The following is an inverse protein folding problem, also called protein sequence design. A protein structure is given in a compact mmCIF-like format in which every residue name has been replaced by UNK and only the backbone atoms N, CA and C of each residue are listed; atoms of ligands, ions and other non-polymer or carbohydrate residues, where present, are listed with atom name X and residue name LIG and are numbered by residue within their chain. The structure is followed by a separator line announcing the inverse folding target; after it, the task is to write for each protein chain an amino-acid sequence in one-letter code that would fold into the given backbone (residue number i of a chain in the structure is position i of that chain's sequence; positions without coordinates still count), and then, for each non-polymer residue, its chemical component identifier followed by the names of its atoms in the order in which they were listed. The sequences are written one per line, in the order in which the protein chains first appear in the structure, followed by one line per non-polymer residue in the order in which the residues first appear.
data_IF_002142132412
#
_entry.id   IF_002142132412
#
_cell.length_a   1.000
_cell.length_b   1.000
_cell.length_c   1.000
_cell.angle_alpha   90.00
_cell.angle_beta   90.00
_cell.angle_gamma   90.00
#
_symmetry.space_group_name_H-M   'P 1'
#
loop_
_entity.id
_entity.type
_entity.pdbx_description
1 polymer ?
#
# COMPACT_ATOMS: atom_id res chain seq x y z
N UNK A 1 13.39 -25.05 4.31
CA UNK A 1 12.08 -24.94 5.10
C UNK A 1 12.22 -25.45 5.91
N UNK A 2 12.06 -25.72 7.03
CA UNK A 2 11.34 -26.33 8.37
C UNK A 2 10.46 -26.01 8.00
N UNK A 3 8.81 -26.76 8.23
CA UNK A 3 7.72 -27.39 8.05
C UNK A 3 7.26 -26.88 9.61
N UNK A 4 6.35 -26.27 9.34
CA UNK A 4 5.80 -26.01 11.20
C UNK A 4 4.83 -27.23 11.38
N UNK A 5 5.79 -27.46 12.66
CA UNK A 5 5.30 -28.85 13.46
C UNK A 5 3.89 -29.25 13.65
N UNK A 6 3.25 -30.47 12.76
CA UNK A 6 1.94 -30.73 13.26
C UNK A 6 1.94 -31.20 14.07
N UNK A 7 1.02 -30.95 14.99
CA UNK A 7 0.67 -31.66 16.54
C UNK A 7 -0.50 -32.19 16.72
N UNK A 8 -0.78 -33.18 17.19
CA UNK A 8 -2.16 -34.11 18.11
C UNK A 8 -2.80 -33.36 18.42
N UNK A 9 -3.93 -33.36 18.92
CA UNK A 9 -4.93 -32.63 19.99
C UNK A 9 -4.73 -32.53 21.19
N UNK A 10 -3.99 -33.33 21.51
CA UNK A 10 -3.42 -33.68 23.07
C UNK A 10 -1.88 -32.63 23.22
N UNK A 11 -0.92 -32.83 22.34
CA UNK A 11 0.11 -32.34 22.23
C UNK A 11 -0.48 -30.83 22.19
N UNK A 12 -1.33 -30.00 21.06
CA UNK A 12 -1.67 -28.68 21.00
C UNK A 12 -2.16 -28.08 22.51
N UNK A 13 -3.26 -29.20 23.12
CA UNK A 13 -4.04 -29.04 24.34
C UNK A 13 -2.66 -28.54 25.37
N UNK A 14 -1.79 -29.60 25.53
CA UNK A 14 -0.51 -29.46 26.25
C UNK A 14 0.36 -28.55 25.98
N UNK A 15 0.56 -27.85 24.97
CA UNK A 15 1.47 -26.70 24.63
C UNK A 15 -0.10 -25.06 24.71
N UNK A 16 -1.14 -25.00 25.33
CA UNK A 16 -2.16 -23.87 25.70
C UNK A 16 -2.76 -24.13 24.71
N UNK A 17 -3.08 -24.65 23.73
CA UNK A 17 -3.99 -24.60 22.87
C UNK A 17 -5.54 -25.22 23.12
N UNK A 18 -6.75 -23.67 23.33
CA UNK A 18 -7.83 -23.92 24.26
C UNK A 18 -8.56 -24.80 23.91
N UNK A 19 -9.58 -26.16 24.77
CA UNK A 19 -10.23 -26.74 24.26
C UNK A 19 -11.90 -25.91 23.93
N UNK A 20 -11.72 -24.53 23.60
CA UNK A 20 -13.23 -23.44 24.13
C UNK A 20 -12.69 -22.39 22.95
N UNK A 21 -13.74 -22.01 22.51
CA UNK A 21 -13.60 -20.32 21.56
C UNK A 21 -12.89 -19.20 21.77
N UNK A 22 -12.21 -19.26 22.76
CA UNK A 22 -11.48 -17.88 23.29
C UNK A 22 -10.23 -18.50 23.99
N UNK A 23 -9.03 -17.37 22.99
CA UNK A 23 -7.48 -17.55 23.73
C UNK A 23 -6.77 -18.81 22.94
N UNK A 24 -5.67 -18.95 22.56
CA UNK A 24 -5.35 -17.43 21.29
C UNK A 24 -4.84 -17.68 20.01
N UNK A 25 -4.76 -16.73 19.21
CA UNK A 25 -4.81 -16.41 18.14
C UNK A 25 -3.35 -17.08 17.24
N UNK A 26 -2.51 -17.98 18.02
CA UNK A 26 -1.26 -18.52 17.73
C UNK A 26 -1.33 -19.70 17.43
N UNK A 27 -2.31 -20.75 17.54
CA UNK A 27 -2.92 -22.38 17.19
C UNK A 27 -3.78 -21.99 16.02
N UNK A 28 -3.60 -23.05 15.45
CA UNK A 28 -4.71 -23.78 14.11
C UNK A 28 -5.11 -25.18 14.10
N UNK A 29 -6.04 -24.97 13.83
CA UNK A 29 -6.69 -26.89 13.32
C UNK A 29 -7.01 -26.80 12.31
N UNK A 30 -5.96 -27.95 11.43
CA UNK A 30 -6.08 -27.42 9.79
C UNK A 30 -7.20 -28.82 9.70
N UNK A 31 -6.81 -29.81 10.57
CA UNK A 31 -8.17 -31.31 9.79
C UNK A 31 -8.13 -31.78 11.88
N UNK A 32 -9.00 -33.15 11.56
CA UNK A 32 -9.03 -34.07 12.63
C UNK A 32 -7.05 -34.64 12.98
N UNK A 33 -7.26 -33.84 14.48
CA UNK A 33 -6.16 -34.35 15.40
C UNK A 33 -4.81 -33.58 14.61
N UNK A 34 -4.97 -32.64 13.37
CA UNK A 34 -3.95 -31.84 13.59
C UNK A 34 -3.83 -30.38 13.33
N UNK A 35 -2.63 -30.07 14.70
CA UNK A 35 -2.47 -28.71 15.07
C UNK A 35 -1.75 -28.40 14.68
N UNK A 36 -1.62 -26.86 14.40
CA UNK A 36 0.04 -26.32 14.08
C UNK A 36 0.00 -25.08 14.83
N UNK A 37 1.54 -24.17 15.74
CA UNK A 37 1.13 -23.35 16.37
C UNK A 37 1.98 -22.09 15.23
N UNK A 38 0.94 -21.11 15.02
CA UNK A 38 1.62 -20.04 13.85
C UNK A 38 2.16 -19.51 14.23
N UNK A 39 3.31 -19.28 15.50
CA UNK A 39 4.04 -19.17 16.00
C UNK A 39 5.35 -19.79 15.34
N UNK A 40 5.21 -20.99 15.28
CA UNK A 40 6.45 -21.47 14.67
C UNK A 40 6.19 -21.07 13.28
N UNK A 41 5.83 -20.26 12.40
CA UNK A 41 5.70 -19.59 11.23
C UNK A 41 6.91 -18.71 10.84
N UNK A 42 7.83 -18.80 10.00
CA UNK A 42 9.26 -18.10 10.16
C UNK A 42 8.97 -16.77 9.58
N UNK A 43 7.82 -16.89 9.15
CA UNK A 43 7.49 -15.35 8.44
C UNK A 43 5.91 -15.16 8.01
N UNK A 44 5.94 -14.11 7.35
CA UNK A 44 4.34 -13.29 7.01
C UNK A 44 3.82 -15.36 5.85
N UNK A 45 4.54 -14.97 5.37
CA UNK A 45 4.04 -15.91 4.12
C UNK A 45 3.55 -17.23 4.85
N UNK A 46 4.77 -18.10 5.13
CA UNK A 46 4.45 -19.13 5.36
C UNK A 46 3.19 -19.59 6.69
N UNK A 47 3.05 -18.26 7.46
CA UNK A 47 1.59 -18.07 8.13
C UNK A 47 0.31 -18.28 7.56
N UNK A 48 0.53 -17.37 6.20
CA UNK A 48 -0.58 -17.38 5.26
C UNK A 48 -1.14 -18.52 4.59
N UNK A 49 0.39 -19.45 4.28
CA UNK A 49 0.04 -20.88 3.58
C UNK A 49 -0.58 -21.60 4.75
N UNK A 50 -0.06 -21.90 5.94
CA UNK A 50 -1.30 -22.73 7.16
C UNK A 50 -2.68 -22.17 6.81
N UNK A 51 -2.65 -20.90 7.10
CA UNK A 51 -4.13 -20.81 7.27
C UNK A 51 -4.79 -20.92 6.38
N UNK A 52 -4.39 -20.49 4.69
CA UNK A 52 -5.61 -21.13 3.44
C UNK A 52 -5.83 -22.40 3.55
N UNK A 53 -4.92 -23.66 4.54
CA UNK A 53 -5.02 -25.15 4.35
C UNK A 53 -6.37 -24.93 5.36
N UNK A 54 -6.68 -23.97 5.62
CA UNK A 54 -8.05 -24.50 6.58
C UNK A 54 -8.95 -24.13 6.24
N UNK A 55 -9.05 -23.08 5.17
CA UNK A 55 -10.06 -22.25 4.58
C UNK A 55 -10.31 -22.99 3.16
N UNK A 56 -12.09 -22.70 2.90
CA UNK A 56 -12.26 -23.60 1.96
C UNK A 56 -12.03 -22.79 0.23
N UNK A 57 -11.44 -24.11 -0.55
CA UNK A 57 -10.46 -23.14 -1.77
C UNK A 57 -11.55 -22.45 -2.11
N UNK A 58 -12.71 -21.72 -2.43
CA UNK A 58 -13.09 -20.85 -2.70
C UNK A 58 -12.78 -19.47 -1.99
N UNK A 59 -12.09 -19.91 -0.87
CA UNK A 59 -11.82 -18.57 -0.39
C UNK A 59 -10.82 -17.79 -0.89
N UNK A 60 -10.51 -16.35 -0.39
CA UNK A 60 -9.11 -15.41 -0.85
C UNK A 60 -8.83 -13.93 0.01
N UNK A 61 -7.65 -14.41 0.29
CA UNK A 61 -7.01 -13.14 1.23
C UNK A 61 -7.97 -11.87 0.25
N UNK A 62 -7.86 -10.96 1.25
CA UNK A 62 -8.56 -9.95 1.03
C UNK A 62 -7.49 -8.28 1.38
N UNK A 63 -8.10 -7.37 0.91
CA UNK A 63 -7.70 -6.07 1.75
C UNK A 63 -6.20 -5.78 1.85
N UNK A 64 -5.91 -5.02 3.16
CA UNK A 64 -4.38 -5.54 3.54
C UNK A 64 -3.97 -6.49 3.05
N UNK A 65 -4.22 -7.78 3.56
CA UNK A 65 -3.50 -8.86 3.14
C UNK A 65 -2.99 -9.07 1.69
N UNK A 66 -4.24 -8.73 1.43
CA UNK A 66 -4.17 -9.24 -0.28
C UNK A 66 -3.31 -8.27 -0.81
N UNK A 67 -3.65 -6.87 -0.47
CA UNK A 67 -2.77 -5.96 -0.83
C UNK A 67 -0.79 -6.01 -0.54
N UNK A 68 -1.04 -6.66 0.47
CA UNK A 68 0.95 -6.58 1.33
C UNK A 68 0.91 -7.85 0.23
N UNK A 69 0.54 -9.21 0.07
CA UNK A 69 0.62 -10.20 -0.97
C UNK A 69 0.90 -9.63 -2.33
N UNK A 70 0.07 -8.86 -3.19
CA UNK A 70 0.10 -8.04 -3.98
C UNK A 70 1.63 -7.41 -4.33
N UNK A 71 2.42 -7.28 -3.26
CA UNK A 71 3.44 -6.35 -3.24
C UNK A 71 3.20 -4.75 -3.08
N UNK A 72 2.09 -4.35 -2.31
CA UNK A 72 1.86 -2.79 -1.61
C UNK A 72 2.73 -2.79 -0.53
N UNK A 73 2.87 -1.66 0.09
CA UNK A 73 4.05 -1.29 1.05
C UNK A 73 2.71 -1.28 2.20
N UNK A 74 2.19 -1.97 3.06
CA UNK A 74 1.52 -2.27 4.02
C UNK A 74 2.01 -3.04 5.01
N UNK A 75 1.74 -3.03 6.20
CA UNK A 75 1.91 -3.76 7.27
C UNK A 75 0.76 -4.94 7.43
N UNK A 76 1.35 -6.01 7.39
CA UNK A 76 0.57 -7.23 7.63
C UNK A 76 -0.30 -7.35 8.69
N UNK A 77 -1.33 -7.26 8.42
CA UNK A 77 -2.67 -7.11 9.52
C UNK A 77 -2.51 -8.54 10.49
N UNK A 78 -2.48 -8.45 11.41
CA UNK A 78 -2.34 -9.37 12.93
C UNK A 78 -3.19 -10.45 12.48
N UNK A 79 -4.25 -10.36 12.23
CA UNK A 79 -5.28 -10.82 11.65
C UNK A 79 -5.77 -10.84 10.09
N UNK A 80 -5.27 -12.04 8.90
CA UNK A 80 -5.05 -11.77 7.65
C UNK A 80 -6.67 -11.87 7.54
N UNK A 81 -7.44 -10.87 6.54
CA UNK A 81 -8.84 -10.98 6.11
C UNK A 81 -9.00 -11.74 5.13
N UNK A 82 -10.03 -12.50 5.07
CA UNK A 82 -10.47 -13.51 3.75
C UNK A 82 -11.91 -13.54 3.23
N UNK A 83 -11.95 -12.79 2.53
CA UNK A 83 -12.87 -13.20 1.18
C UNK A 83 -13.64 -14.29 0.87
N UNK A 84 -15.26 -14.64 1.37
CA UNK A 84 -15.44 -16.01 1.38
C UNK A 84 -17.32 -15.45 0.54
N UNK A 85 -17.39 -16.50 -0.71
CA UNK A 85 -18.69 -16.45 -1.03
C UNK A 85 -19.42 -16.91 -0.34
N UNK A 86 -20.97 -16.25 -0.39
CA UNK A 86 -22.30 -16.33 0.32
C UNK A 86 -22.45 -17.65 0.66
N UNK A 87 -22.74 -18.27 1.92
CA UNK A 87 -23.20 -19.62 2.08
C UNK A 87 -23.58 -20.33 3.81
N UNK A 88 -24.39 -21.17 3.58
CA UNK A 88 -25.27 -21.42 4.77
C UNK A 88 -24.61 -21.52 5.89
N UNK A 89 -23.40 -22.13 5.94
CA UNK A 89 -22.47 -21.93 7.60
C UNK A 89 -20.51 -21.42 7.04
N UNK A 90 -20.53 -20.10 7.28
CA UNK A 90 -19.97 -19.55 7.48
C UNK A 90 -18.73 -20.13 8.41
N UNK A 91 -17.53 -20.45 8.07
CA UNK A 91 -15.63 -21.26 8.74
C UNK A 91 -15.91 -20.02 9.79
N UNK A 92 -16.22 -20.07 11.09
CA UNK A 92 -15.64 -19.25 12.27
C UNK A 92 -13.97 -19.36 13.04
N UNK A 93 -13.48 -18.44 12.81
CA UNK A 93 -11.29 -19.28 12.56
C UNK A 93 -11.17 -17.52 13.68
N UNK A 94 -10.79 -17.42 14.82
CA UNK A 94 -10.15 -16.57 15.86
C UNK A 94 -8.95 -15.65 14.35
N UNK A 95 -8.35 -16.86 13.92
CA UNK A 95 -7.10 -16.09 13.27
C UNK A 95 -7.22 -15.09 12.39
N UNK A 96 -8.33 -15.44 11.71
CA UNK A 96 -8.81 -14.61 10.30
C UNK A 96 -9.72 -13.38 10.68
N UNK A 97 -10.22 -12.42 9.66
CA UNK A 97 -11.26 -11.59 9.60
C UNK A 97 -12.19 -12.14 8.11
N UNK A 98 -13.12 -12.17 8.76
CA UNK A 98 -14.03 -12.66 7.34
C UNK A 98 -14.58 -11.96 6.62
N UNK A 99 -14.63 -11.69 5.71
CA UNK A 99 -16.15 -10.92 4.84
C UNK A 99 -16.43 -11.77 3.71
N UNK A 100 -18.03 -11.26 3.61
CA UNK A 100 -18.79 -12.17 2.88
C UNK A 100 -18.97 -11.06 1.77
N UNK A 101 -18.24 -11.66 0.34
CA UNK A 101 -19.14 -11.25 -0.89
C UNK A 101 -18.98 -12.22 -1.73
N UNK A 102 -20.06 -12.11 -2.91
CA UNK A 102 -19.45 -12.94 -4.52
C UNK A 102 -18.63 -12.01 -5.21
N UNK A 103 -17.40 -13.29 -5.50
CA UNK A 103 -16.58 -12.74 -6.14
C UNK A 103 -16.47 -13.40 -7.31
N UNK A 104 -16.20 -13.10 -8.98
CA UNK A 104 -15.70 -13.80 -9.75
C UNK A 104 -14.56 -14.31 -10.07
N UNK A 105 -14.07 -14.87 -10.73
CA UNK A 105 -12.75 -15.20 -11.62
C UNK A 105 -12.04 -14.35 -11.73
N UNK A 106 -12.06 -13.09 -12.01
CA UNK A 106 -11.95 -11.97 -12.41
C UNK A 106 -11.38 -11.41 -11.23
N UNK A 107 -12.21 -11.37 -10.12
CA UNK A 107 -11.79 -10.75 -8.65
C UNK A 107 -10.68 -11.64 -7.89
N UNK A 108 -10.27 -12.75 -8.44
CA UNK A 108 -8.53 -13.52 -7.69
C UNK A 108 -7.75 -13.66 -8.52
N UNK A 109 -7.12 -13.79 -7.95
CA UNK A 109 -5.54 -14.29 -8.54
C UNK A 109 -4.89 -15.39 -8.01
N UNK A 110 -3.94 -16.13 -7.79
CA UNK A 110 -2.98 -16.42 -7.35
C UNK A 110 -1.93 -15.61 -7.11
N UNK A 111 -1.26 -15.99 -6.13
CA UNK A 111 0.37 -14.97 -6.31
C UNK A 111 0.86 -15.79 -4.64
N UNK A 112 2.36 -16.72 -5.72
CA UNK A 112 3.21 -17.42 -4.35
C UNK A 112 2.54 -18.66 -3.96
N UNK A 113 1.35 -19.25 -4.75
CA UNK A 113 0.53 -20.05 -4.38
C UNK A 113 -0.21 -19.81 -3.15
N UNK A 114 -1.21 -18.49 -2.97
CA UNK A 114 -1.76 -17.98 -2.53
C UNK A 114 -3.24 -17.52 -3.37
N UNK A 115 -4.19 -17.93 -2.75
CA UNK A 115 -5.72 -17.18 -3.38
C UNK A 115 -5.86 -15.96 -2.65
N UNK A 116 -5.56 -14.80 -3.90
CA UNK A 116 -6.19 -13.43 -3.02
C UNK A 116 -6.68 -12.89 -4.17
N UNK A 117 -7.47 -11.77 -3.28
CA UNK A 117 -8.28 -10.92 -4.36
C UNK A 117 -7.48 -10.26 -5.74
N UNK A 118 -7.83 -9.90 -6.84
CA UNK A 118 -7.22 -8.99 -7.95
C UNK A 118 -6.80 -7.69 -7.36
N UNK A 119 -5.40 -7.25 -8.44
CA UNK A 119 -4.75 -6.08 -8.31
C UNK A 119 -6.37 -4.91 -8.09
N UNK A 120 -7.29 -4.49 -9.21
CA UNK A 120 -8.48 -3.94 -8.82
C UNK A 120 -9.29 -4.41 -7.81
N UNK A 121 -10.18 -5.93 -7.46
CA UNK A 121 -10.49 -5.95 -6.69
C UNK A 121 -10.06 -5.57 -4.88
N UNK A 122 -8.73 -5.52 -4.73
CA UNK A 122 -7.94 -5.33 -3.61
C UNK A 122 -7.73 -3.69 -3.01
N UNK A 123 -7.77 -3.28 -4.71
CA UNK A 123 -7.85 -1.71 -4.44
C UNK A 123 -9.31 -1.37 -3.71
N UNK A 124 -10.44 -1.53 -4.08
CA UNK A 124 -11.71 -1.23 -4.38
C UNK A 124 -12.07 -1.76 -2.73
N UNK A 125 -11.58 -2.93 -2.61
CA UNK A 125 -11.50 -3.61 -0.74
C UNK A 125 -10.62 -2.60 0.03
N UNK A 126 -9.69 -2.01 -0.23
CA UNK A 126 -9.29 -0.90 0.56
C UNK A 126 -9.80 0.07 0.57
N UNK A 127 -10.29 0.84 -0.52
CA UNK A 127 -10.76 1.94 -0.20
C UNK A 127 -12.25 1.70 0.44
N UNK A 128 -12.73 0.72 1.29
CA UNK A 128 -13.85 0.77 1.66
C UNK A 128 -13.30 1.11 3.60
N UNK A 129 -12.11 1.12 3.68
CA UNK A 129 -11.29 1.11 5.40
C UNK A 129 -10.42 2.13 5.22
N UNK A 130 -9.56 2.69 3.91
CA UNK A 130 -9.08 4.05 3.86
C UNK A 130 -9.10 5.26 3.66
N UNK A 131 -8.70 6.30 4.22
CA UNK A 131 -8.44 7.73 3.43
C UNK A 131 -7.72 7.58 2.14
N UNK A 132 -8.03 8.75 1.35
CA UNK A 132 -7.74 8.74 -0.04
C UNK A 132 -6.31 8.86 -0.38
N UNK A 133 -5.70 9.27 0.59
CA UNK A 133 -4.38 9.47 0.82
C UNK A 133 -3.28 8.29 0.57
N UNK A 134 -4.18 7.48 1.63
CA UNK A 134 -3.46 5.68 2.15
C UNK A 134 -3.83 4.91 0.86
N UNK A 135 -5.28 5.27 0.12
CA UNK A 135 -6.07 4.16 -1.10
C UNK A 135 -4.49 4.95 -1.85
N UNK A 136 -4.49 6.06 -2.59
CA UNK A 136 -3.58 5.93 -3.31
C UNK A 136 -2.29 5.99 -3.30
N UNK A 137 -1.98 5.72 -2.17
CA UNK A 137 -0.52 4.98 -1.69
C UNK A 137 -0.47 3.28 -2.20
N UNK A 138 -1.51 2.89 -1.76
CA UNK A 138 -1.72 1.63 -1.92
C UNK A 138 -1.95 1.14 -3.40
N UNK A 139 -2.65 2.22 -3.99
CA UNK A 139 -3.17 1.75 -5.75
C UNK A 139 -1.60 1.95 -6.70
N UNK A 140 -0.93 2.96 -6.19
CA UNK A 140 0.47 3.03 -6.67
C UNK A 140 1.88 2.18 -6.50
N UNK A 141 1.30 1.51 -5.69
CA UNK A 141 2.19 0.78 -4.85
C UNK A 141 1.83 -1.07 -6.00
N UNK A 142 0.37 -0.94 -6.40
CA UNK A 142 0.00 -2.11 -6.92
C UNK A 142 0.47 -1.93 -8.33
N UNK A 143 0.01 -0.92 -8.93
CA UNK A 143 0.66 -0.78 -10.46
C UNK A 143 2.06 -0.48 -10.45
N UNK A 144 2.97 -0.15 -9.28
CA UNK A 144 4.48 -0.50 -9.78
C UNK A 144 4.93 -2.24 -10.01
N UNK A 145 3.72 -2.80 -8.55
CA UNK A 145 3.98 -4.29 -8.47
C UNK A 145 3.67 -5.01 -10.25
N UNK A 146 3.23 -4.06 -10.73
CA UNK A 146 2.30 -5.31 -12.08
C UNK A 146 1.26 -5.76 -11.42
N UNK A 147 0.77 -5.27 -10.40
CA UNK A 147 -0.69 -6.19 -9.66
C UNK A 147 -1.68 -6.21 -10.28
N UNK A 148 -1.93 -5.38 -10.91
CA UNK A 148 -2.94 -4.31 -11.99
C UNK A 148 -2.40 -3.09 -13.15
N UNK A 149 -3.43 -3.08 -14.05
CA UNK A 149 -3.24 -1.65 -15.05
C UNK A 149 -4.69 -0.76 -14.17
N UNK A 150 -4.76 0.23 -15.24
CA UNK A 150 -5.42 1.25 -15.57
C UNK A 150 -6.70 0.91 -15.84
N UNK A 151 -6.91 0.00 -17.05
CA UNK A 151 -7.71 -0.68 -17.48
C UNK A 151 -8.59 -1.39 -16.92
N UNK A 152 -7.82 -2.12 -16.00
CA UNK A 152 -8.36 -3.74 -15.63
C UNK A 152 -9.03 -2.83 -13.97
N UNK A 153 -8.42 -1.80 -13.52
CA UNK A 153 -9.19 -0.91 -12.36
C UNK A 153 -10.54 -0.61 -12.72
N UNK A 154 -10.26 0.48 -14.02
CA UNK A 154 -11.28 1.01 -14.94
C UNK A 154 -12.71 0.22 -14.70
N UNK A 155 -12.42 -1.06 -15.04
CA UNK A 155 -13.24 -1.94 -15.59
C UNK A 155 -14.02 -2.74 -14.43
N UNK A 156 -13.07 -3.24 -13.48
CA UNK A 156 -13.74 -3.31 -12.01
C UNK A 156 -14.26 -2.31 -11.47
N UNK A 157 -13.84 -1.23 -11.72
CA UNK A 157 -14.95 0.12 -10.56
C UNK A 157 -16.51 0.41 -11.52
N UNK A 158 -16.38 0.40 -13.16
CA UNK A 158 -17.19 0.20 -13.76
C UNK A 158 -18.57 -1.08 -13.33
N UNK A 159 -17.68 -2.04 -12.82
CA UNK A 159 -18.50 -3.12 -12.22
C UNK A 159 -19.16 -2.48 -10.48
N UNK A 160 -18.67 -2.18 -10.21
CA UNK A 160 -18.55 -1.74 -8.28
C UNK A 160 -19.62 -1.43 -8.03
N UNK A 161 -21.30 -1.21 -8.77
CA UNK A 161 -21.83 -0.94 -8.01
C UNK A 161 -22.19 -0.10 -6.83
N UNK A 162 -22.99 -0.23 -5.89
CA UNK A 162 -22.77 0.30 -4.54
C UNK A 162 -22.06 0.08 -3.38
N UNK A 163 -21.10 -1.04 -3.92
CA UNK A 163 -19.73 -1.31 -2.79
C UNK A 163 -19.60 -0.25 -2.14
N UNK A 164 -19.04 -0.39 -0.52
CA UNK A 164 -18.52 0.72 0.24
C UNK A 164 -17.22 1.00 -0.37
N UNK A 165 -16.56 2.00 -0.57
CA UNK A 165 -15.64 2.60 -1.12
C UNK A 165 -15.44 3.30 -2.32
N UNK A 166 -16.66 2.32 -3.37
CA UNK A 166 -16.66 2.76 -4.32
C UNK A 166 -16.20 4.10 -5.15
N UNK A 167 -17.84 5.39 -4.49
CA UNK A 167 -17.14 7.02 -4.64
C UNK A 167 -15.10 7.18 -4.14
N UNK A 168 -14.68 7.07 -3.09
CA UNK A 168 -13.34 7.34 -3.31
C UNK A 168 -12.68 6.55 -3.71
N UNK A 169 -13.25 5.37 -4.32
CA UNK A 169 -12.17 4.50 -5.38
C UNK A 169 -12.35 5.20 -6.59
N UNK A 170 -13.01 5.77 -7.21
CA UNK A 170 -13.33 6.26 -8.67
C UNK A 170 -12.63 7.90 -8.28
N UNK A 171 -12.75 8.56 -7.02
CA UNK A 171 -12.24 9.74 -7.08
C UNK A 171 -10.68 9.29 -7.03
N UNK A 172 -9.92 8.71 -6.65
CA UNK A 172 -8.68 8.45 -6.11
C UNK A 172 -7.83 7.39 -7.49
N UNK A 173 -8.79 6.50 -8.52
CA UNK A 173 -7.90 5.98 -9.79
C UNK A 173 -7.83 7.07 -10.24
N UNK A 174 -7.95 7.97 -11.07
CA UNK A 174 -7.39 8.43 -12.27
C UNK A 174 -6.25 9.58 -12.19
N UNK A 175 -6.03 9.06 -10.32
CA UNK A 175 -4.68 10.29 -10.00
C UNK A 175 -3.96 8.89 -9.12
N UNK A 176 -3.96 7.28 -10.05
CA UNK A 176 -2.86 6.38 -9.47
C UNK A 176 -1.50 6.96 -10.40
N UNK A 177 -0.22 6.16 -9.78
CA UNK A 177 1.21 6.56 -10.93
C UNK A 177 1.90 5.56 -9.93
N UNK A 178 2.75 4.67 -10.66
CA UNK A 178 3.29 3.51 -10.44
C UNK A 178 4.95 3.77 -10.26
N UNK A 179 4.78 5.30 -10.65
CA UNK A 179 6.46 5.98 -10.21
C UNK A 179 6.56 6.79 -9.19
N UNK A 180 5.60 6.54 -8.10
CA UNK A 180 6.04 6.81 -6.65
C UNK A 180 6.19 5.56 -6.09
N UNK A 181 7.86 5.63 -5.42
CA UNK A 181 8.28 4.82 -5.26
C UNK A 181 7.80 4.43 -3.77
N UNK A 182 7.37 5.26 -3.05
CA UNK A 182 7.07 4.61 -1.26
C UNK A 182 5.80 5.75 -0.88
N UNK A 183 4.94 4.82 0.62
CA UNK A 183 3.93 5.20 0.70
C UNK A 183 3.70 6.36 0.82
N UNK A 184 4.82 7.32 1.59
CA UNK A 184 4.79 8.76 1.92
C UNK A 184 5.01 9.65 0.92
N UNK A 185 5.87 9.32 -0.12
CA UNK A 185 5.39 10.03 -1.56
C UNK A 185 4.13 10.18 -2.08
N UNK A 186 3.79 8.90 -2.07
CA UNK A 186 1.98 8.80 -2.80
C UNK A 186 1.52 9.82 -1.64
N UNK A 187 1.26 9.83 -0.60
CA UNK A 187 0.28 10.42 0.50
C UNK A 187 1.28 12.17 0.03
N UNK A 188 1.95 12.66 0.21
CA UNK A 188 2.99 13.40 -0.04
C UNK A 188 1.87 14.33 -1.71
N UNK A 189 1.37 13.71 -2.71
CA UNK A 189 1.10 13.54 -3.78
C UNK A 189 0.47 13.78 -3.73
N UNK A 190 -0.48 13.01 -3.04
CA UNK A 190 -2.44 13.01 -3.48
C UNK A 190 -2.59 14.17 -2.50
N UNK A 191 -1.64 14.76 -1.44
CA UNK A 191 -2.58 15.96 -0.46
C UNK A 191 -1.85 17.45 -1.75
N UNK A 192 -1.07 17.38 -2.48
CA UNK A 192 -0.24 18.22 -3.52
C UNK A 192 -1.60 18.43 -4.53
N UNK A 193 -2.32 16.97 -5.06
CA UNK A 193 -3.23 17.13 -5.90
C UNK A 193 -4.59 17.07 -5.63
N UNK A 194 -4.83 17.67 -4.29
CA UNK A 194 -6.39 17.46 -3.78
C UNK A 194 -6.12 19.20 -2.91
N UNK A 195 -5.25 19.57 -3.32
CA UNK A 195 -5.22 21.06 -3.27
C UNK A 195 -5.59 22.15 -4.72
N UNK A 196 -5.87 23.64 -4.36
CA UNK A 196 -5.42 24.23 -5.30
C UNK A 196 -4.18 24.57 -6.02
N UNK A 197 -3.16 23.58 -5.54
CA UNK A 197 -1.87 23.89 -6.35
C UNK A 197 -1.60 23.60 -7.60
N UNK A 198 -0.67 24.03 -8.87
CA UNK A 198 -0.54 23.57 -10.29
C UNK A 198 -0.44 22.09 -9.99
N UNK A 199 -0.58 20.91 -11.22
CA UNK A 199 -0.56 19.81 -10.95
C UNK A 199 1.14 19.46 -10.90
N UNK A 200 1.27 18.15 -9.63
CA UNK A 200 2.64 17.79 -9.42
C UNK A 200 2.83 16.89 -10.14
N UNK A 201 4.37 16.65 -10.46
CA UNK A 201 4.88 15.72 -10.89
C UNK A 201 5.40 14.72 -10.32
N UNK A 202 5.90 13.60 -10.77
CA UNK A 202 6.62 13.02 -10.51
C UNK A 202 8.01 12.31 -11.06
N UNK A 203 9.16 11.96 -10.15
CA UNK A 203 10.38 11.79 -10.83
C UNK A 203 10.90 12.97 -11.74
N UNK A 204 10.74 14.57 -10.99
CA UNK A 204 11.39 15.63 -11.59
C UNK A 204 12.72 15.40 -12.64
N UNK A 205 13.08 15.94 -13.35
CA UNK A 205 14.26 15.59 -14.07
C UNK A 205 15.10 17.37 -13.44
N UNK A 206 16.00 16.93 -12.76
CA UNK A 206 17.06 18.02 -12.23
C UNK A 206 18.29 18.22 -13.24
N UNK A 207 17.84 19.61 -14.06
CA UNK A 207 19.35 19.87 -15.06
C UNK A 207 20.07 20.59 -14.60
N UNK A 208 21.42 20.67 -15.29
CA UNK A 208 22.08 21.59 -14.78
C UNK A 208 22.37 22.65 -15.84
N UNK A 209 22.77 23.73 -15.52
CA UNK A 209 23.30 24.87 -16.37
C UNK A 209 23.52 24.58 -17.75
N UNK A 210 23.71 23.54 -18.29
CA UNK A 210 24.03 22.81 -20.10
C UNK A 210 22.78 22.55 -20.29
N UNK A 211 21.92 22.55 -19.45
CA UNK A 211 20.11 21.40 -19.90
C UNK A 211 20.66 19.79 -19.09
N UNK A 212 21.94 19.42 -19.09
CA UNK A 212 22.14 18.16 -18.56
C UNK A 212 20.89 17.56 -17.60
N UNK A 213 20.27 15.95 -17.34
CA UNK A 213 19.83 15.40 -16.40
C UNK A 213 20.52 14.79 -15.51
N UNK A 214 20.79 15.65 -14.22
CA UNK A 214 22.06 14.91 -13.44
C UNK A 214 21.40 14.11 -12.11
N UNK A 215 20.13 14.37 -12.15
CA UNK A 215 19.08 14.15 -10.63
C UNK A 215 17.43 13.89 -11.61
N UNK A 216 16.83 13.10 -10.58
CA UNK A 216 15.44 12.63 -10.37
C UNK A 216 14.83 13.03 -9.00
N UNK A 217 14.24 14.15 -9.03
CA UNK A 217 13.58 14.35 -7.68
C UNK A 217 12.26 13.38 -7.12
N UNK A 218 12.34 13.40 -6.57
CA UNK A 218 10.67 12.47 -6.44
C UNK A 218 9.50 12.96 -6.56
N UNK A 219 9.36 14.48 -6.55
CA UNK A 219 8.18 15.44 -6.81
C UNK A 219 8.59 16.69 -7.34
N UNK A 220 8.00 17.10 -7.94
CA UNK A 220 7.84 18.83 -7.94
C UNK A 220 7.42 19.30 -9.15
N UNK A 221 7.24 20.78 -9.40
CA UNK A 221 6.85 21.35 -10.82
C UNK A 221 8.55 21.99 -11.14
N UNK A 222 8.50 21.68 -12.54
CA UNK A 222 9.84 21.95 -13.60
C UNK A 222 9.97 23.50 -13.87
N UNK A 223 8.53 23.98 -14.18
CA UNK A 223 7.88 25.05 -14.41
C UNK A 223 9.02 26.40 -13.60
N UNK A 224 8.83 25.69 -12.01
CA UNK A 224 8.65 27.31 -10.85
C UNK A 224 9.87 26.84 -10.26
N UNK A 225 10.99 25.54 -10.83
CA UNK A 225 12.02 24.81 -10.32
C UNK A 225 11.83 24.86 -8.91
N UNK A 226 10.74 24.07 -8.36
CA UNK A 226 10.42 23.53 -7.24
C UNK A 226 10.98 22.06 -6.31
N UNK A 227 10.86 21.34 -6.23
CA UNK A 227 11.45 20.12 -5.93
C UNK A 227 10.91 19.94 -4.29
N UNK A 228 10.01 18.67 -4.47
CA UNK A 228 10.00 17.97 -3.43
C UNK A 228 10.94 16.49 -3.11
N UNK A 229 11.19 16.66 -1.89
CA UNK A 229 11.57 15.18 -1.31
C UNK A 229 11.15 14.52 -0.16
N UNK A 230 10.80 13.05 -0.33
CA UNK A 230 10.51 13.00 1.10
C UNK A 230 11.79 11.90 1.49
N UNK A 231 12.09 12.40 3.30
CA UNK A 231 13.22 11.96 3.87
C UNK A 231 12.41 11.31 4.81
N UNK A 232 13.08 9.61 4.29
CA UNK A 232 12.50 8.11 5.23
C UNK A 232 13.94 8.57 6.31
N UNK A 233 13.78 7.69 7.51
CA UNK A 233 15.13 7.89 8.45
C UNK A 233 15.54 6.43 7.83
N UNK A 234 16.66 6.89 6.52
CA UNK A 234 17.36 6.06 6.27
C UNK A 234 18.75 5.85 7.30
N UNK A 235 18.92 4.96 7.61
CA UNK A 235 20.20 4.59 7.77
C UNK A 235 21.02 5.10 6.98
N UNK A 236 21.85 6.31 6.28
CA UNK A 236 22.48 6.31 5.29
C UNK A 236 23.64 5.76 5.89
N UNK A 237 24.26 4.87 4.70
CA UNK A 237 25.67 4.55 4.76
C UNK A 237 26.33 6.32 4.60
N UNK A 238 27.85 6.14 5.13
CA UNK A 238 28.25 7.34 4.84
C UNK A 238 28.47 7.91 3.34
N UNK A 239 28.97 7.10 2.94
CA UNK A 239 28.88 7.16 1.09
C UNK A 239 27.67 7.85 0.50
N UNK A 240 26.51 7.81 1.07
CA UNK A 240 24.91 8.45 0.46
C UNK A 240 25.04 9.60 1.32
N UNK A 241 25.38 10.50 2.66
CA UNK A 241 25.50 11.38 3.02
C UNK A 241 26.32 12.11 2.23
N UNK A 242 27.44 11.90 1.49
CA UNK A 242 28.44 13.05 0.74
C UNK A 242 28.08 13.14 -0.87
N UNK A 243 27.38 12.16 -1.22
CA UNK A 243 26.55 12.26 -2.48
C UNK A 243 25.04 13.09 -2.28
N UNK A 244 24.40 12.80 -1.37
CA UNK A 244 23.54 13.90 -1.01
C UNK A 244 23.32 15.23 -0.71
N UNK A 245 25.06 15.73 -0.15
CA UNK A 245 25.00 16.94 -0.17
C UNK A 245 25.93 17.76 -1.37
N UNK A 246 26.50 16.96 -2.15
CA UNK A 246 26.89 16.99 -3.52
C UNK A 246 25.50 17.42 -4.07
N UNK A 247 24.43 16.41 -4.65
CA UNK A 247 23.36 16.31 -5.10
C UNK A 247 22.79 17.78 -4.66
N UNK A 248 22.26 18.15 -3.50
CA UNK A 248 21.74 19.17 -3.08
C UNK A 248 22.53 20.63 -3.26
N UNK A 249 24.05 20.80 -3.59
CA UNK A 249 24.46 21.41 -3.48
C UNK A 249 23.73 22.41 -5.24
N UNK A 250 24.12 21.19 -5.88
CA UNK A 250 24.20 21.57 -7.25
C UNK A 250 22.80 22.18 -7.64
N UNK A 251 21.97 21.15 -6.82
CA UNK A 251 20.32 21.47 -7.25
C UNK A 251 20.37 23.13 -6.67
N UNK A 252 20.79 23.67 -5.67
CA UNK A 252 20.69 24.66 -5.42
C UNK A 252 21.49 25.80 -5.96
N UNK A 253 22.54 25.58 -6.98
CA UNK A 253 23.48 26.18 -7.98
C UNK A 253 22.66 26.25 -9.06
N UNK A 254 21.64 25.45 -9.03
CA UNK A 254 20.88 25.48 -10.59
C UNK A 254 19.58 26.41 -10.59
N UNK A 255 19.36 26.64 -9.50
CA UNK A 255 18.45 27.35 -8.59
C UNK A 255 17.30 26.74 -8.57
N UNK A 256 16.47 25.35 -8.59
CA UNK A 256 16.16 24.82 -7.74
C UNK A 256 16.12 25.00 -6.22
N UNK A 257 14.68 25.62 -5.61
CA UNK A 257 13.95 25.25 -4.26
C UNK A 257 13.68 24.16 -4.12
N UNK A 258 14.68 22.92 -3.59
CA UNK A 258 14.05 21.76 -2.53
C UNK A 258 13.49 21.78 -1.25
N UNK A 259 12.31 21.49 -1.09
CA UNK A 259 11.61 20.99 -0.13
C UNK A 259 12.10 19.64 -0.05
N UNK A 260 12.56 19.74 1.65
CA UNK A 260 12.43 17.91 2.08
C UNK A 260 11.18 18.04 3.49
N UNK A 261 10.69 16.82 3.43
CA UNK A 261 9.87 15.95 3.89
C UNK A 261 10.12 14.98 4.41
N UNK A 262 10.31 15.30 5.94
CA UNK A 262 10.30 14.10 7.17
C UNK A 262 9.30 13.96 7.49
N UNK A 263 9.26 12.59 8.47
CA UNK A 263 7.87 11.85 9.00
C UNK A 263 7.23 12.59 9.84
N UNK A 264 8.01 14.21 10.37
CA UNK A 264 7.14 14.86 11.23
C UNK A 264 6.21 15.85 10.35
N UNK A 265 6.33 16.64 9.09
CA UNK A 265 5.99 17.17 8.29
C UNK A 265 4.85 16.68 7.43
N UNK A 266 4.45 14.95 7.49
CA UNK A 266 3.74 14.24 7.14
C UNK A 266 2.17 14.55 7.44
N UNK A 267 1.94 15.90 6.89
CA UNK A 267 0.03 16.01 7.17
C UNK A 267 0.16 17.52 6.01
N UNK A 268 -1.70 16.89 5.12
CA UNK A 268 -1.85 17.73 4.36
C UNK A 268 -1.82 19.45 4.43
N UNK A 269 -1.63 19.92 5.69
CA UNK A 269 -1.78 21.04 5.91
C UNK A 269 0.19 21.82 5.71
N UNK A 270 0.61 20.92 6.29
CA UNK A 270 2.31 21.29 6.21
C UNK A 270 2.90 21.25 4.43
N UNK A 271 2.33 20.20 4.25
CA UNK A 271 3.13 19.73 2.68
C UNK A 271 2.34 21.25 1.38
N UNK A 272 1.17 21.38 1.51
CA UNK A 272 0.40 22.75 0.59
C UNK A 272 0.95 23.61 1.20
N UNK A 273 0.92 23.70 2.82
CA UNK A 273 1.60 25.11 2.90
C UNK A 273 2.46 25.58 2.85
N UNK A 274 3.94 24.43 2.51
CA UNK A 274 5.20 24.51 2.54
C UNK A 274 5.13 25.01 0.66
N UNK A 275 4.79 24.04 -0.02
CA UNK A 275 5.02 23.94 -1.11
C UNK A 275 4.40 25.35 -2.25
N UNK A 276 3.19 25.83 -1.55
CA UNK A 276 2.24 26.91 -1.86
C UNK A 276 3.20 28.22 -1.13
N UNK A 277 4.20 28.50 -0.34
CA UNK A 277 4.70 29.27 -0.46
C UNK A 277 5.99 29.54 -1.20
N UNK A 278 6.59 28.35 -1.65
CA UNK A 278 7.50 27.76 -2.55
C UNK A 278 7.14 28.26 -3.67
N UNK A 279 5.64 28.03 -4.60
CA UNK A 279 5.35 28.28 -5.71
C UNK A 279 5.26 29.97 -5.80
N UNK A 280 4.57 30.51 -4.59
CA UNK A 280 4.45 32.05 -4.87
C UNK A 280 6.34 32.66 -5.10
N UNK A 281 6.63 32.39 -4.20
CA UNK A 281 8.33 32.75 -4.58
C UNK A 281 8.81 32.56 -5.29
N UNK A 282 8.72 31.78 -6.27
CA UNK A 282 9.22 31.65 -7.99
C UNK A 282 8.22 32.00 -8.53
N UNK A 283 7.33 32.73 -8.38
CA UNK A 283 6.38 33.15 -9.41
C UNK A 283 5.33 32.75 -10.08
N UNK A 284 4.83 31.55 -9.33
CA UNK A 284 3.23 30.99 -9.90
C UNK A 284 2.47 31.63 -8.78
N UNK A 285 1.52 32.18 -9.77
CA UNK A 285 0.01 32.65 -9.60
C UNK A 285 -1.16 32.06 -9.61
N UNK A 286 -1.16 31.94 -8.11
CA UNK A 286 -2.99 31.32 -7.98
C UNK A 286 -4.17 32.18 -9.40
N UNK A 287 -4.72 30.70 -9.75
CA UNK A 287 -6.10 31.61 -10.61
C UNK A 287 -7.05 32.46 -10.17
N UNK A 288 -7.46 33.04 -10.67
CA UNK A 288 -8.52 34.30 -9.65
C UNK A 288 -9.19 33.45 -10.00
N UNK A 289 -9.76 33.20 -7.99
CA UNK A 289 -11.43 32.44 -7.91
C UNK A 289 -12.51 33.34 -8.44
N UNK A 290 -13.29 33.03 -9.11
CA UNK A 290 -14.23 33.50 -9.80
C UNK A 290 -15.87 33.09 -8.64
#
# INVERSE_FOLDING_TARGET
MDVPRVLTAAQATAGGAGRGRRQGADWLHLAHDRWVQLADALDGRERLALLAQGLPDDAAFSHLTAAHVLGAHVAMPARPTVALTPRRVLPQRAEVVTRIRTLTAEDVVVRDGLRVTSGPQTFLDCAAIMSADELCAVGDALLRAGAMTDEELSARLARGGRARGVVRARTVAPHLDGRAMSRPESQVRWWLLDSDLPPVELQVPVRDRRGAVVAHADLGWEEWRVLGEYEGRQHAEPDQFDRDVDRYSLMAADGYLLLRFANRHRNARTVVDRSRRALLSRGWRPPRQV
#
